data_IF_236587007728
#
_entry.id   IF_236587007728
#
_cell.length_a   1.000
_cell.length_b   1.000
_cell.length_c   1.000
_cell.angle_alpha   90.00
_cell.angle_beta   90.00
_cell.angle_gamma   90.00
#
_symmetry.space_group_name_H-M   'P 1'
#
loop_
_entity.id
_entity.type
_entity.pdbx_description
1 polymer ?
#
# COMPACT_ATOMS: atom_id res chain seq x y z
N UNK A 1 11.55 -4.75 6.45
CA UNK A 1 11.66 -4.69 4.94
C UNK A 1 13.34 -5.19 5.02
N UNK A 2 14.06 -3.84 5.30
CA UNK A 2 15.58 -4.24 4.52
C UNK A 2 16.43 -5.35 4.66
N UNK A 3 16.00 -5.97 5.84
CA UNK A 3 17.18 -7.70 6.24
C UNK A 3 16.27 -8.45 5.05
N UNK A 4 15.09 -8.84 5.09
CA UNK A 4 14.80 -9.79 4.20
C UNK A 4 13.76 -9.75 2.97
N UNK A 5 13.47 -8.56 2.54
CA UNK A 5 12.72 -8.49 1.32
C UNK A 5 13.64 -8.70 0.16
N UNK A 6 12.93 -9.61 -0.77
CA UNK A 6 13.87 -9.42 -1.73
C UNK A 6 13.07 -9.61 -3.21
N UNK A 7 13.73 -9.07 -4.16
CA UNK A 7 13.02 -9.25 -5.81
C UNK A 7 13.18 -10.47 -6.18
N UNK A 8 12.27 -10.49 -7.16
CA UNK A 8 12.41 -11.72 -8.25
C UNK A 8 13.81 -12.59 -8.65
N UNK A 9 14.46 -11.27 -8.57
CA UNK A 9 16.25 -12.16 -9.26
C UNK A 9 16.91 -12.29 -7.61
N UNK A 10 16.33 -12.28 -6.03
CA UNK A 10 16.75 -12.55 -4.93
C UNK A 10 18.02 -11.40 -4.52
N UNK A 11 17.77 -10.17 -5.14
CA UNK A 11 18.33 -8.80 -4.97
C UNK A 11 17.24 -8.16 -3.35
N UNK A 12 18.43 -7.34 -2.59
CA UNK A 12 17.64 -7.15 -1.31
C UNK A 12 17.24 -5.59 -1.93
N UNK A 13 15.49 -5.78 -1.29
CA UNK A 13 14.66 -5.04 -1.45
C UNK A 13 14.98 -3.44 -0.41
N UNK A 14 15.78 -2.45 -0.52
CA UNK A 14 15.69 -1.06 -0.43
C UNK A 14 14.58 -0.45 -0.13
N UNK A 15 13.72 -0.04 0.64
CA UNK A 15 12.69 0.76 0.81
C UNK A 15 13.15 1.76 0.40
N UNK A 16 12.70 2.85 -0.45
CA UNK A 16 12.61 4.43 -0.76
C UNK A 16 12.48 5.10 0.80
N UNK A 17 12.96 6.60 0.87
CA UNK A 17 12.95 6.74 1.98
C UNK A 17 11.01 7.49 2.14
N UNK A 18 10.69 7.71 2.00
CA UNK A 18 8.95 8.00 2.00
C UNK A 18 8.33 6.60 2.09
N UNK A 19 8.74 5.40 1.86
CA UNK A 19 8.37 3.93 1.80
C UNK A 19 8.84 2.97 3.43
N UNK A 20 9.93 3.62 4.18
CA UNK A 20 10.86 3.53 5.38
C UNK A 20 8.89 3.98 6.63
N UNK A 21 9.30 5.07 6.46
CA UNK A 21 7.97 5.51 7.54
C UNK A 21 6.74 4.95 7.31
N UNK A 22 6.07 4.64 6.20
CA UNK A 22 4.74 4.10 5.76
C UNK A 22 4.95 2.47 6.40
N UNK A 23 5.88 1.68 6.29
CA UNK A 23 6.25 0.69 6.45
C UNK A 23 6.10 0.43 8.11
N UNK A 24 6.75 1.46 8.65
CA UNK A 24 6.71 1.70 10.17
C UNK A 24 5.09 1.22 10.46
N UNK A 25 4.37 2.10 10.26
CA UNK A 25 3.39 2.66 10.63
C UNK A 25 2.23 1.10 10.53
N UNK A 26 2.69 0.35 9.93
CA UNK A 26 2.31 -1.30 9.47
C UNK A 26 2.83 -2.19 10.66
N UNK A 27 3.96 -1.73 11.60
CA UNK A 27 3.87 -2.07 12.96
C UNK A 27 3.56 -1.24 13.95
N UNK A 28 3.55 0.04 13.95
CA UNK A 28 2.85 0.14 15.17
C UNK A 28 1.64 0.04 16.13
N UNK A 29 2.20 -0.17 17.00
CA UNK A 29 1.08 -0.94 18.20
C UNK A 29 -0.03 0.13 18.71
N UNK A 30 0.18 1.35 17.83
CA UNK A 30 -0.69 2.44 18.72
C UNK A 30 -1.95 2.61 17.30
N UNK A 31 -1.47 1.90 16.03
CA UNK A 31 -1.58 2.53 14.55
C UNK A 31 -3.03 1.19 14.11
N UNK A 32 -4.15 0.85 14.10
CA UNK A 32 -5.21 0.05 14.02
C UNK A 32 -5.52 -0.08 12.52
N UNK A 33 -5.46 1.61 11.86
CA UNK A 33 -5.76 1.05 10.54
C UNK A 33 -4.64 2.21 9.69
N UNK A 34 -3.94 1.64 8.68
CA UNK A 34 -3.22 2.47 7.51
C UNK A 34 -4.19 3.00 6.24
N UNK A 35 -4.44 4.00 5.60
CA UNK A 35 -5.18 4.55 4.40
C UNK A 35 -4.06 5.12 3.61
N UNK A 36 -3.62 4.75 2.73
CA UNK A 36 -2.31 5.49 1.75
C UNK A 36 -3.43 5.74 0.31
N UNK A 37 -3.65 6.50 0.14
CA UNK A 37 -3.83 7.59 -1.15
C UNK A 37 -2.74 7.69 -1.94
N UNK A 38 -2.45 7.04 -3.18
CA UNK A 38 -1.16 7.12 -3.88
C UNK A 38 -1.25 7.06 -5.14
N UNK A 39 -0.07 7.32 -5.62
CA UNK A 39 0.06 6.93 -7.25
C UNK A 39 0.44 5.78 -7.50
N UNK A 40 0.74 5.53 -8.45
CA UNK A 40 1.00 3.86 -9.00
C UNK A 40 2.38 4.02 -8.86
N UNK A 41 2.62 2.85 -8.71
CA UNK A 41 4.25 1.85 -8.87
C UNK A 41 5.20 2.48 -7.74
N UNK A 42 4.16 2.85 -6.88
CA UNK A 42 5.35 3.42 -5.38
C UNK A 42 5.33 2.25 -3.96
N UNK A 43 5.66 0.91 -4.96
CA UNK A 43 5.90 -0.41 -3.65
C UNK A 43 4.95 -0.41 -2.91
N UNK A 44 3.31 0.54 -2.76
CA UNK A 44 2.82 -0.21 -1.49
C UNK A 44 2.75 -1.22 -1.08
N UNK A 45 1.94 -2.43 -2.76
CA UNK A 45 1.90 -4.06 -2.06
C UNK A 45 3.35 -4.63 -2.09
N UNK A 46 4.57 -3.82 -2.40
CA UNK A 46 5.25 -4.49 -1.64
C UNK A 46 6.06 -4.23 0.17
N UNK A 47 5.08 -3.34 0.81
CA UNK A 47 4.81 -2.94 2.23
C UNK A 47 4.02 -4.06 2.43
N UNK A 48 3.04 -4.02 1.94
CA UNK A 48 2.23 -4.83 2.41
C UNK A 48 2.68 -6.72 2.67
N UNK A 49 3.22 -6.92 1.36
CA UNK A 49 3.89 -8.13 0.98
C UNK A 49 4.92 -8.49 2.52
N UNK A 50 5.77 -7.51 2.92
CA UNK A 50 6.96 -7.32 3.58
C UNK A 50 6.32 -7.71 5.42
N UNK A 51 4.68 -6.77 5.41
CA UNK A 51 3.88 -7.15 6.56
C UNK A 51 3.60 -8.61 6.92
N UNK A 52 3.37 -8.98 5.51
CA UNK A 52 2.47 -10.24 5.73
C UNK A 52 3.56 -11.19 5.79
N UNK A 53 5.12 -11.08 5.80
CA UNK A 53 5.78 -12.32 5.56
C UNK A 53 6.08 -11.97 7.23
N UNK A 54 6.26 -10.84 7.62
CA UNK A 54 6.76 -10.27 9.00
C UNK A 54 5.50 -10.92 10.48
N UNK A 55 4.11 -10.63 9.66
CA UNK A 55 2.89 -11.54 10.48
C UNK A 55 3.51 -13.05 10.24
N UNK A 56 3.68 -13.92 9.67
CA UNK A 56 4.10 -15.10 9.01
C UNK A 56 5.35 -15.81 10.07
N UNK A 57 6.09 -14.81 10.16
CA UNK A 57 7.61 -14.96 11.06
C UNK A 57 7.23 -14.97 12.34
N UNK A 58 6.90 -14.00 13.44
CA UNK A 58 6.89 -13.18 14.09
C UNK A 58 5.94 -13.50 14.96
N UNK A 59 4.43 -12.59 14.23
CA UNK A 59 3.46 -12.39 14.92
C UNK A 59 1.84 -13.14 14.55
N UNK A 60 1.85 -14.40 14.28
CA UNK A 60 1.17 -14.96 13.50
C UNK A 60 -0.68 -14.58 13.27
N UNK A 61 -0.87 -13.78 12.29
CA UNK A 61 -2.45 -13.90 12.30
C UNK A 61 -3.00 -14.35 10.67
N UNK A 62 -4.58 -14.36 11.39
CA UNK A 62 -5.73 -14.60 9.97
C UNK A 62 -5.84 -13.47 9.14
N UNK A 63 -5.09 -13.30 7.94
CA UNK A 63 -5.06 -12.06 7.43
C UNK A 63 -5.68 -12.53 6.15
N UNK A 64 -6.99 -11.19 5.99
CA UNK A 64 -7.66 -10.79 4.33
C UNK A 64 -7.40 -10.17 3.44
N UNK A 65 -6.92 -10.26 2.28
CA UNK A 65 -6.56 -9.36 1.44
C UNK A 65 -7.77 -9.56 0.13
N UNK A 66 -8.41 -8.17 0.09
CA UNK A 66 -9.03 -8.10 -0.76
C UNK A 66 -8.23 -7.38 -2.17
N UNK A 67 -8.24 -7.61 -3.51
CA UNK A 67 -8.34 -7.74 -4.81
C UNK A 67 -9.71 -7.22 -5.22
N UNK A 68 -9.23 -6.17 -6.71
CA UNK A 68 -10.59 -6.06 -6.97
C UNK A 68 -11.56 -6.77 -7.91
N UNK A 69 -11.23 -7.99 -8.32
CA UNK A 69 -11.31 -8.89 -8.46
C UNK A 69 -10.97 -10.17 -8.35
N UNK A 70 -11.64 -11.61 -8.34
CA UNK A 70 -11.33 -13.07 -7.97
C UNK A 70 -10.22 -13.11 -8.96
N UNK A 71 -10.40 -12.89 -10.40
CA UNK A 71 -9.04 -12.97 -11.03
C UNK A 71 -7.85 -12.17 -10.44
N UNK A 72 -7.64 -11.14 -9.99
CA UNK A 72 -6.80 -10.50 -9.54
C UNK A 72 -6.45 -10.99 -8.30
N UNK A 73 -6.90 -11.04 -7.48
CA UNK A 73 -6.90 -12.55 -6.06
C UNK A 73 -6.03 -13.46 -6.30
N UNK A 74 -6.23 -14.75 -7.41
CA UNK A 74 -5.42 -15.22 -7.91
C UNK A 74 -4.06 -14.68 -8.35
N UNK A 75 -4.12 -13.82 -9.35
CA UNK A 75 -3.19 -12.88 -9.56
C UNK A 75 -1.68 -12.80 -8.82
N UNK A 76 -2.29 -12.12 -8.10
CA UNK A 76 -2.10 -11.30 -6.88
C UNK A 76 -1.61 -12.91 -5.96
N UNK A 77 -2.06 -13.84 -6.09
CA UNK A 77 -1.93 -15.13 -5.04
C UNK A 77 -0.27 -15.50 -5.81
N UNK A 78 -0.33 -15.55 -6.73
CA UNK A 78 0.96 -16.51 -7.87
C UNK A 78 2.03 -15.15 -8.21
N UNK A 79 1.78 -13.98 -8.16
CA UNK A 79 2.91 -12.84 -8.86
C UNK A 79 3.69 -12.52 -7.67
N UNK A 80 2.65 -12.21 -6.26
CA UNK A 80 3.28 -11.24 -5.57
C UNK A 80 3.31 -11.99 -4.53
N UNK A 81 2.41 -13.14 -3.48
CA UNK A 81 2.12 -13.62 -2.67
C UNK A 81 3.36 -14.63 -2.26
N UNK A 82 2.96 -15.96 -3.79
CA UNK A 82 3.70 -17.15 -3.58
C UNK A 82 5.57 -16.51 -3.49
N UNK A 83 6.22 -15.49 -4.56
CA UNK A 83 7.45 -15.34 -3.84
C UNK A 83 8.04 -15.18 -2.36
N UNK A 84 6.94 -14.04 -2.13
CA UNK A 84 6.79 -14.02 -0.13
C UNK A 84 7.51 -15.23 0.26
N UNK A 85 6.26 -16.29 0.24
CA UNK A 85 6.54 -17.08 0.72
C UNK A 85 7.74 -18.03 0.43
N UNK A 86 8.93 -17.85 -0.20
CA UNK A 86 10.19 -18.35 -0.41
C UNK A 86 11.01 -17.55 0.06
N UNK A 87 10.67 -16.51 0.91
CA UNK A 87 11.51 -15.83 1.77
C UNK A 87 12.16 -17.17 2.92
N UNK A 88 13.66 -16.82 3.01
CA UNK A 88 14.65 -17.36 4.00
C UNK A 88 13.67 -16.77 5.50
N UNK A 89 12.69 -15.92 5.90
CA UNK A 89 12.42 -15.92 7.11
C UNK A 89 11.17 -16.45 6.99
N UNK A 90 10.46 -16.44 5.97
CA UNK A 90 9.36 -17.35 6.29
C UNK A 90 9.44 -18.58 5.97
N UNK A 91 10.04 -19.13 5.46
CA UNK A 91 10.61 -20.78 5.04
C UNK A 91 11.26 -21.24 6.41
N UNK A 92 11.71 -20.78 7.50
CA UNK A 92 12.29 -21.01 8.53
C UNK A 92 10.86 -21.40 9.31
N UNK A 93 9.82 -20.85 9.16
CA UNK A 93 8.54 -21.29 10.24
C UNK A 93 7.27 -21.62 9.47
N UNK A 94 7.33 -21.62 8.14
CA UNK A 94 6.45 -22.13 7.43
C UNK A 94 6.74 -23.09 5.95
N UNK A 95 5.52 -24.07 6.04
CA UNK A 95 6.20 -24.38 4.43
C UNK A 95 4.79 -24.83 3.44
N UNK A 96 4.79 -24.20 2.45
CA UNK A 96 3.50 -24.10 1.42
C UNK A 96 3.73 -25.58 0.46
N UNK A 97 3.68 -26.56 0.64
CA UNK A 97 3.72 -27.16 -0.45
C UNK A 97 3.34 -27.41 -1.76
N UNK A 98 3.52 -27.24 -3.41
CA UNK A 98 2.11 -27.47 -3.84
C UNK A 98 1.50 -28.92 -3.83
N UNK A 99 0.01 -28.31 -4.07
CA UNK A 99 -0.60 -29.56 -4.24
C UNK A 99 -1.36 -29.97 -2.66
N UNK A 100 -0.93 -28.91 -1.58
CA UNK A 100 -1.33 -29.44 -0.43
C UNK A 100 -3.06 -29.00 -0.22
N UNK A 101 -3.38 -29.82 0.80
CA UNK A 101 -4.64 -29.08 1.31
C UNK A 101 -4.77 -27.59 2.11
N UNK A 102 -3.44 -27.68 2.70
CA UNK A 102 -3.36 -25.95 3.17
C UNK A 102 -3.09 -24.86 2.53
N UNK A 103 -2.33 -25.08 1.29
CA UNK A 103 -2.29 -24.63 0.05
C UNK A 103 -2.85 -24.47 -1.74
N UNK A 104 -4.10 -23.87 -1.33
CA UNK A 104 -4.89 -23.34 -2.22
C UNK A 104 -4.16 -21.84 -2.70
N UNK A 105 -4.41 -21.82 -4.19
CA UNK A 105 -4.13 -20.74 -5.01
C UNK A 105 -4.69 -19.52 -3.93
N UNK A 106 -5.69 -19.29 -3.31
CA UNK A 106 -6.35 -18.39 -2.92
C UNK A 106 -6.07 -17.89 -1.05
N UNK A 107 -5.66 -19.57 -0.55
CA UNK A 107 -5.71 -19.63 0.64
C UNK A 107 -4.75 -20.87 1.19
N UNK A 108 -3.47 -19.68 1.86
CA UNK A 108 -2.88 -19.96 2.48
C UNK A 108 -2.60 -20.12 3.72
N UNK A 109 -2.44 -21.58 4.71
CA UNK A 109 -2.36 -21.70 6.22
C UNK A 109 -1.10 -22.08 6.80
N UNK A 110 -0.63 -21.90 7.89
CA UNK A 110 0.26 -21.86 8.42
C UNK A 110 0.28 -21.97 10.18
N UNK A 111 1.22 -22.46 10.76
CA UNK A 111 1.06 -22.44 12.46
C UNK A 111 0.33 -21.34 12.58
N UNK A 112 -0.42 -21.08 13.57
CA UNK A 112 -1.16 -19.94 14.20
C UNK A 112 -1.54 -19.02 13.03
N UNK A 113 -1.88 -19.43 12.09
CA UNK A 113 -2.62 -18.10 11.37
C UNK A 113 -2.50 -18.86 9.83
N UNK A 114 -3.02 -17.74 8.91
CA UNK A 114 -4.16 -18.06 7.32
C UNK A 114 -3.97 -16.37 6.48
N UNK A 115 -3.60 -16.66 5.19
CA UNK A 115 -4.01 -16.01 4.46
C UNK A 115 -5.09 -16.09 3.53
N UNK A 116 -6.11 -15.52 3.13
CA UNK A 116 -6.89 -15.42 2.35
C UNK A 116 -7.14 -14.25 1.62
N UNK A 117 -7.02 -14.59 0.15
CA UNK A 117 -7.52 -13.44 -0.89
C UNK A 117 -8.40 -13.44 -1.40
N UNK A 118 -8.98 -12.67 -1.75
CA UNK A 118 -10.89 -12.32 -2.04
C UNK A 118 -10.90 -11.24 -2.99
N UNK A 119 -11.93 -11.49 -4.04
CA UNK A 119 -12.29 -10.44 -5.40
C UNK A 119 -13.30 -9.80 -4.34
N UNK A 120 -13.10 -8.52 -4.41
CA UNK A 120 -14.32 -7.58 -4.03
C UNK A 120 -15.39 -7.57 -5.40
N UNK A 121 -15.41 -8.06 -6.38
CA UNK A 121 -16.09 -8.09 -7.44
C UNK A 121 -17.53 -9.14 -7.25
N UNK A 122 -17.29 -10.23 -5.42
CA UNK A 122 -17.92 -10.92 -5.53
C UNK A 122 -18.78 -11.08 -4.20
N UNK A 123 -20.25 -10.35 -4.13
CA UNK A 123 -20.80 -10.73 -2.64
C UNK A 123 -20.48 -11.55 -1.53
N UNK A 124 -20.19 -12.92 -2.14
CA UNK A 124 -20.19 -14.23 -1.06
C UNK A 124 -18.86 -14.04 -0.66
N UNK A 125 -17.84 -13.55 -0.98
CA UNK A 125 -16.38 -13.36 -0.32
C UNK A 125 -16.49 -12.46 0.75
N UNK A 126 -17.66 -11.57 0.92
CA UNK A 126 -17.73 -10.86 2.39
C UNK A 126 -18.12 -11.90 3.48
N UNK A 127 -18.83 -12.60 3.08
CA UNK A 127 -19.27 -13.61 4.37
C UNK A 127 -18.76 -14.61 4.96
N UNK A 128 -18.83 -14.82 6.73
CA UNK A 128 -18.55 -16.23 7.06
C UNK A 128 -17.06 -16.38 7.28
N UNK A 129 -16.36 -14.89 7.48
CA UNK A 129 -15.22 -15.12 7.78
C UNK A 129 -14.47 -13.84 9.06
N UNK A 130 -13.88 -13.95 10.01
CA UNK A 130 -13.20 -13.27 10.65
C UNK A 130 -11.81 -13.58 10.98
N UNK A 131 -10.87 -12.14 10.85
CA UNK A 131 -9.50 -12.23 10.49
C UNK A 131 -9.28 -11.44 11.37
N UNK A 132 -7.90 -11.44 11.87
CA UNK A 132 -7.08 -10.51 12.56
C UNK A 132 -7.00 -8.66 11.60
N UNK A 133 -6.33 -9.50 10.71
CA UNK A 133 -5.82 -8.09 9.19
C UNK A 133 -6.71 -8.06 8.52
N UNK A 134 -7.50 -7.28 7.95
CA UNK A 134 -7.94 -6.88 6.52
C UNK A 134 -7.13 -5.85 6.09
N UNK A 135 -6.36 -6.24 4.36
CA UNK A 135 -5.78 -5.42 3.47
C UNK A 135 -6.93 -4.90 2.18
N UNK A 136 -7.06 -4.03 2.26
CA UNK A 136 -7.67 -3.80 0.53
C UNK A 136 -6.73 -2.64 -0.09
N UNK A 137 -6.25 -3.71 -1.21
CA UNK A 137 -5.57 -3.57 -2.89
C UNK A 137 -6.68 -2.89 -3.34
N UNK A 138 -6.21 -1.66 -3.70
CA UNK A 138 -6.99 -1.42 -5.45
C UNK A 138 -7.90 -0.87 -4.94
N UNK A 139 -8.61 -0.52 -3.97
CA UNK A 139 -10.21 -0.63 -3.35
C UNK A 139 -11.14 0.50 -4.30
N UNK A 140 -10.26 1.71 -5.02
CA UNK A 140 -11.13 2.55 -5.83
C UNK A 140 -11.31 1.70 -7.29
N UNK A 141 -10.81 0.45 -7.37
CA UNK A 141 -11.22 -0.59 -8.36
C UNK A 141 -12.67 -1.38 -7.88
N UNK A 142 -12.78 -1.47 -6.50
CA UNK A 142 -14.18 -2.46 -6.00
C UNK A 142 -15.37 -1.61 -6.53
N UNK A 143 -16.17 -2.69 -7.41
CA UNK A 143 -17.44 -2.41 -8.07
C UNK A 143 -18.14 -1.35 -7.02
N UNK A 144 -18.91 -0.73 -7.14
CA UNK A 144 -20.04 0.71 -6.41
C UNK A 144 -21.00 -0.73 -5.04
N UNK A 145 -21.23 -0.17 -4.64
CA UNK A 145 -22.63 -0.88 -3.23
C UNK A 145 -23.54 -0.71 -4.15
N UNK A 146 -23.87 -1.97 -4.54
CA UNK A 146 -25.74 -2.22 -5.05
C UNK A 146 -26.14 -2.24 -3.71
N UNK A 147 -27.28 -2.14 -3.79
CA UNK A 147 -28.61 -1.96 -3.31
C UNK A 147 -28.82 -2.40 -1.97
N UNK A 148 -28.35 -3.60 -2.30
CA UNK A 148 -28.83 -5.31 -1.48
C UNK A 148 -27.69 -5.35 -0.26
N UNK A 149 -26.54 -4.92 -0.87
CA UNK A 149 -25.31 -5.57 -0.11
C UNK A 149 -24.47 -4.71 0.70
N UNK A 150 -24.11 -3.19 0.28
CA UNK A 150 -23.71 -2.28 1.15
C UNK A 150 -22.11 -2.37 0.01
N UNK A 151 -21.56 -1.43 0.79
CA UNK A 151 -20.08 -0.84 0.32
C UNK A 151 -19.34 -1.76 0.72
N UNK A 152 -18.28 -2.40 -0.47
CA UNK A 152 -17.63 -3.62 -0.04
C UNK A 152 -15.99 -3.54 0.82
N UNK A 153 -15.64 -2.18 0.68
CA UNK A 153 -14.63 -1.89 1.79
C UNK A 153 -15.35 -1.79 3.13
N UNK A 154 -16.06 -1.69 2.80
CA UNK A 154 -16.78 -1.12 4.44
C UNK A 154 -17.14 -2.42 4.94
N UNK A 155 -17.81 -3.60 4.07
CA UNK A 155 -18.18 -5.13 4.35
C UNK A 155 -16.48 -5.75 4.86
N UNK A 156 -15.86 -5.53 3.98
CA UNK A 156 -14.14 -6.14 4.37
C UNK A 156 -13.86 -5.59 5.65
N UNK A 157 -13.65 -4.48 6.18
CA UNK A 157 -13.60 -3.78 7.24
C UNK A 157 -14.36 -4.77 8.74
N UNK A 158 -15.35 -4.95 8.55
CA UNK A 158 -16.04 -5.52 9.26
C UNK A 158 -15.73 -6.74 9.84
N UNK A 159 -14.85 -7.74 9.06
CA UNK A 159 -14.04 -8.93 8.88
C UNK A 159 -13.00 -8.98 10.27
N UNK A 160 -12.81 -7.75 10.89
CA UNK A 160 -12.07 -8.13 11.98
C UNK A 160 -12.60 -7.37 13.20
N UNK A 161 -13.34 -6.19 13.39
CA UNK A 161 -14.25 -5.95 14.47
C UNK A 161 -14.27 -6.47 15.83
N UNK A 162 -14.50 -7.77 15.46
CA UNK A 162 -14.12 -8.94 16.93
C UNK A 162 -12.77 -9.28 17.12
N UNK A 163 -12.06 -8.88 16.42
CA UNK A 163 -10.53 -9.38 17.18
C UNK A 163 -10.20 -8.31 17.76
N UNK A 164 -9.23 -8.98 19.39
CA UNK A 164 -8.93 -8.07 19.94
C UNK A 164 -7.59 -7.39 19.19
N UNK A 165 -6.55 -7.54 18.15
CA UNK A 165 -5.85 -7.19 17.98
C UNK A 165 -5.66 -7.22 16.31
N UNK A 166 -6.82 -6.29 15.87
CA UNK A 166 -7.14 -5.26 14.60
C UNK A 166 -6.55 -4.95 14.13
N UNK A 167 -5.71 -5.32 13.11
CA UNK A 167 -5.22 -4.31 12.31
C UNK A 167 -5.71 -4.31 10.59
N UNK A 168 -5.94 -2.87 9.86
CA UNK A 168 -6.44 -2.59 8.79
C UNK A 168 -5.85 -2.14 7.57
N UNK A 169 -5.68 -2.46 6.51
CA UNK A 169 -5.08 -1.32 5.47
C UNK A 169 -5.56 -1.03 4.23
N UNK A 170 -5.76 0.11 3.73
CA UNK A 170 -5.78 0.48 2.26
C UNK A 170 -4.92 0.96 1.88
N UNK A 171 -5.26 0.72 0.28
CA UNK A 171 -3.75 1.44 -0.88
C UNK A 171 -4.44 1.50 -2.26
N UNK A 172 -4.73 2.87 -2.80
CA UNK A 172 -5.48 3.24 -4.25
C UNK A 172 -4.68 4.15 -4.84
N UNK A 173 -5.14 4.39 -5.95
CA UNK A 173 -4.63 5.85 -6.52
C UNK A 173 -6.64 5.67 -6.89
N UNK A 174 -6.85 7.41 -6.37
CA UNK A 174 -7.85 8.00 -6.54
C UNK A 174 -8.40 8.09 -8.14
N UNK A 175 -9.76 7.46 -8.25
CA UNK A 175 -10.29 7.15 -9.64
C UNK A 175 -11.16 8.83 -9.82
N UNK A 176 -11.82 8.94 -9.21
CA UNK A 176 -13.24 9.99 -9.57
C UNK A 176 -13.19 11.09 -7.80
N UNK A 177 -13.15 12.51 -8.28
CA UNK A 177 -13.40 12.93 -7.09
C UNK A 177 -14.97 13.15 -6.40
N UNK A 178 -14.81 12.65 -5.30
CA UNK A 178 -15.86 13.08 -4.88
C UNK A 178 -16.98 11.26 -4.49
N UNK A 179 -15.84 10.13 -5.33
CA UNK A 179 -16.28 9.04 -5.34
C UNK A 179 -15.15 8.34 -4.82
N UNK A 180 -14.18 8.64 -4.95
CA UNK A 180 -12.68 7.65 -3.97
C UNK A 180 -12.85 7.74 -3.29
N UNK A 181 -12.61 6.06 -2.68
CA UNK A 181 -13.01 5.53 -1.67
C UNK A 181 -11.82 5.59 -0.44
N UNK A 182 -10.57 5.74 -1.61
CA UNK A 182 -9.14 5.82 -0.64
C UNK A 182 -8.85 7.42 -0.05
N UNK A 183 -9.68 7.87 -1.17
CA UNK A 183 -9.76 9.74 -0.88
C UNK A 183 -10.90 9.48 0.71
N UNK A 184 -12.04 8.98 0.54
CA UNK A 184 -12.69 9.13 2.37
C UNK A 184 -12.15 8.49 3.17
N UNK A 185 -11.21 7.38 2.78
CA UNK A 185 -10.10 6.80 3.60
C UNK A 185 -9.33 7.34 4.35
N UNK A 186 -8.43 8.47 3.48
CA UNK A 186 -7.69 9.16 3.76
C UNK A 186 -8.20 10.49 4.98
N UNK A 187 -9.23 10.80 4.05
CA UNK A 187 -9.73 12.10 4.80
C UNK A 187 -10.57 11.95 6.46
N UNK A 188 -10.94 10.80 6.93
CA UNK A 188 -11.38 10.03 8.04
C UNK A 188 -9.54 10.22 8.80
N UNK A 189 -8.42 10.13 8.15
CA UNK A 189 -7.18 9.64 9.49
C UNK A 189 -6.79 10.93 9.53
N UNK A 190 -5.36 10.90 9.85
CA UNK A 190 -4.26 11.96 9.99
C UNK A 190 -4.06 12.79 8.88
N UNK A 191 -4.56 12.53 7.55
CA UNK A 191 -4.20 13.17 6.36
C UNK A 191 -2.72 13.59 6.01
N UNK A 192 -1.82 12.78 6.45
CA UNK A 192 -0.16 12.76 6.47
C UNK A 192 -0.31 13.11 4.77
N UNK A 193 0.81 13.68 4.84
CA UNK A 193 1.31 14.28 3.27
C UNK A 193 2.94 14.47 3.10
N UNK A 194 3.50 13.92 2.38
CA UNK A 194 5.28 13.82 2.28
C UNK A 194 5.57 15.46 2.14
N UNK A 195 6.15 15.84 2.91
CA UNK A 195 6.50 17.28 2.87
C UNK A 195 8.43 17.07 2.68
N UNK A 196 8.73 17.62 1.87
CA UNK A 196 9.96 17.80 0.94
C UNK A 196 10.46 18.98 1.43
N UNK A 197 12.53 19.07 1.76
CA UNK A 197 12.83 20.66 1.58
C UNK A 197 13.32 21.22 0.21
N UNK A 198 13.22 22.16 0.28
CA UNK A 198 13.91 23.09 -1.26
C UNK A 198 15.31 22.54 -0.64
N UNK A 199 16.14 22.09 -1.77
CA UNK A 199 17.75 22.40 -1.79
C UNK A 199 18.52 23.75 -1.61
N UNK A 200 17.51 24.51 -2.30
CA UNK A 200 18.35 26.25 -2.23
C UNK A 200 17.82 26.81 -0.79
N UNK A 201 16.11 26.83 -0.29
CA UNK A 201 15.86 27.57 0.65
C UNK A 201 15.26 27.07 1.80
N UNK A 202 15.26 25.37 1.85
CA UNK A 202 14.97 24.84 3.13
C UNK A 202 13.86 24.92 3.71
N UNK A 203 12.92 25.06 2.90
CA UNK A 203 11.42 25.50 3.07
C UNK A 203 10.84 24.14 2.76
N UNK A 204 10.29 23.42 4.05
CA UNK A 204 9.56 22.01 3.29
C UNK A 204 8.16 22.36 3.17
N UNK A 205 7.51 21.66 1.79
CA UNK A 205 6.90 22.06 1.58
C UNK A 205 6.13 20.30 0.83
N UNK A 206 4.79 20.25 0.42
CA UNK A 206 4.35 19.49 -0.60
C UNK A 206 4.28 19.08 -2.49
N UNK A 207 4.80 18.40 -2.96
CA UNK A 207 4.94 18.85 -4.24
C UNK A 207 3.65 18.30 -5.28
N UNK A 208 3.38 19.50 -5.73
CA UNK A 208 2.55 19.33 -6.72
C UNK A 208 2.37 19.38 -8.24
N UNK A 209 1.59 19.76 -9.36
CA UNK A 209 1.92 19.32 -10.23
C UNK A 209 1.83 20.60 -10.83
N UNK A 210 1.38 21.68 -9.83
CA UNK A 210 0.97 23.28 -10.07
C UNK A 210 -0.09 23.15 -11.86
N UNK A 211 -0.26 24.26 -11.99
CA UNK A 211 -0.73 25.10 -13.40
C UNK A 211 0.17 26.15 -14.27
N UNK A 212 1.18 25.64 -13.70
CA UNK A 212 2.60 27.22 -14.28
C UNK A 212 2.17 28.24 -13.65
N UNK A 213 1.76 28.48 -12.63
CA UNK A 213 1.76 29.71 -11.58
C UNK A 213 2.20 29.37 -10.86
N UNK A 214 3.14 29.65 -9.64
CA UNK A 214 3.38 29.39 -7.96
C UNK A 214 4.34 28.18 -7.71
N UNK A 215 3.64 27.34 -7.15
CA UNK A 215 4.94 26.36 -6.97
C UNK A 215 4.57 25.18 -8.28
N UNK A 216 5.08 23.91 -8.46
CA UNK A 216 4.94 22.91 -9.53
C UNK A 216 5.62 22.83 -10.25
N UNK A 217 5.74 21.77 -11.31
CA UNK A 217 6.16 21.62 -12.06
C UNK A 217 6.73 22.35 -13.63
N UNK A 218 7.72 23.04 -13.88
CA UNK A 218 8.31 23.86 -15.11
C UNK A 218 8.81 23.20 -16.50
N UNK A 219 8.36 23.61 -17.47
CA UNK A 219 8.95 22.80 -18.86
C UNK A 219 9.41 24.00 -19.31
N UNK A 220 10.65 24.18 -20.40
CA UNK A 220 10.72 25.15 -21.46
C UNK A 220 11.41 24.29 -22.72
N UNK A 221 11.05 24.72 -24.23
CA UNK A 221 10.07 25.79 -24.48
C UNK A 221 8.51 24.92 -24.04
N UNK A 222 7.62 25.61 -24.50
CA UNK A 222 6.24 24.59 -24.13
C UNK A 222 5.57 23.67 -25.19
N UNK A 223 5.97 23.95 -26.22
CA UNK A 223 6.45 22.34 -27.53
C UNK A 223 7.69 22.02 -27.87
N UNK A 224 7.78 20.25 -27.81
CA UNK A 224 8.88 20.01 -27.69
C UNK A 224 10.01 20.18 -26.22
N UNK A 225 9.61 20.50 -24.77
CA UNK A 225 10.40 20.63 -23.75
C UNK A 225 11.89 19.88 -23.83
N UNK A 226 12.99 20.95 -23.64
CA UNK A 226 14.30 20.58 -24.03
C UNK A 226 14.82 20.58 -22.04
N UNK A 227 13.89 21.21 -20.90
CA UNK A 227 14.27 21.71 -19.88
C UNK A 227 12.72 21.45 -19.49
N UNK A 228 13.30 20.59 -17.86
CA UNK A 228 12.07 20.70 -16.94
C UNK A 228 12.57 20.24 -15.61
N UNK A 229 12.35 21.59 -14.29
CA UNK A 229 12.54 21.53 -13.26
C UNK A 229 11.15 21.98 -12.59
N UNK A 230 11.63 21.79 -11.14
CA UNK A 230 10.40 21.97 -10.39
C UNK A 230 9.99 23.19 -9.32
N UNK A 231 9.19 24.56 -9.60
CA UNK A 231 9.41 25.34 -9.20
C UNK A 231 8.87 25.60 -7.52
N UNK A 232 9.75 25.74 -6.16
CA UNK A 232 9.30 25.77 -4.99
C UNK A 232 7.97 26.83 -4.97
N UNK A 233 7.28 26.56 -3.77
CA UNK A 233 6.59 27.95 -2.93
C UNK A 233 7.47 29.11 -2.96
N UNK A 234 8.35 29.03 -2.67
CA UNK A 234 9.59 30.88 -2.37
C UNK A 234 10.28 31.07 -3.86
N UNK A 235 9.59 30.19 -5.07
CA UNK A 235 10.15 30.72 -6.32
C UNK A 235 11.30 30.59 -6.38
N UNK A 236 12.16 29.52 -5.95
CA UNK A 236 13.56 28.81 -6.57
C UNK A 236 13.16 27.61 -7.02
N UNK A 237 14.18 27.33 -8.40
CA UNK A 237 14.28 26.40 -9.32
C UNK A 237 14.86 24.76 -8.61
N UNK A 238 14.04 23.83 -9.06
CA UNK A 238 15.10 22.57 -7.91
C UNK A 238 15.06 21.52 -9.53
N UNK A 239 16.25 20.90 -9.83
CA UNK A 239 16.16 20.33 -11.26
C UNK A 239 16.24 18.77 -10.48
N UNK A 240 16.12 17.92 -11.35
CA UNK A 240 15.68 16.21 -11.13
C UNK A 240 17.16 16.06 -10.34
N UNK A 241 18.28 16.36 -10.34
CA UNK A 241 19.53 15.75 -9.48
C UNK A 241 19.28 15.95 -7.79
N UNK A 242 18.31 16.56 -7.44
CA UNK A 242 18.06 17.08 -6.29
C UNK A 242 16.93 16.36 -5.61
N UNK A 243 16.23 15.34 -5.90
CA UNK A 243 15.27 15.07 -5.87
C UNK A 243 15.64 13.76 -5.18
N UNK A 244 16.79 12.89 -5.07
CA UNK A 244 16.94 11.86 -4.46
C UNK A 244 16.78 12.22 -2.65
N UNK A 245 17.95 13.48 -3.00
CA UNK A 245 18.36 14.23 -1.33
C UNK A 245 17.03 14.40 -0.27
N UNK A 246 15.94 15.39 -1.71
CA UNK A 246 14.80 15.66 -1.28
C UNK A 246 13.86 14.97 -0.56
N UNK A 247 13.78 13.45 -1.36
CA UNK A 247 13.04 12.28 -0.69
C UNK A 247 13.95 11.96 1.04
N UNK A 248 15.27 11.88 0.78
CA UNK A 248 15.67 11.62 1.86
C UNK A 248 15.77 12.28 3.24
N UNK A 249 15.48 13.73 2.99
CA UNK A 249 15.45 14.62 3.87
C UNK A 249 13.54 14.81 4.37
N UNK A 250 12.87 14.15 3.58
CA UNK A 250 11.51 14.49 3.69
C UNK A 250 10.92 13.94 5.09
N UNK A 251 9.65 14.24 5.52
CA UNK A 251 8.56 13.62 6.43
C UNK A 251 7.58 13.85 5.90
N UNK A 252 6.83 12.72 6.91
CA UNK A 252 5.20 12.44 6.70
C UNK A 252 5.04 13.74 7.88
N UNK A 253 3.67 15.05 7.38
CA UNK A 253 2.93 15.73 8.21
C UNK A 253 1.55 15.42 8.52
N UNK A 254 0.96 15.61 9.55
CA UNK A 254 -0.88 16.08 9.20
C UNK A 254 -1.00 17.27 9.02
#
# INVERSE_FOLDING_TARGET
MVEHARSDDGARIRPFPFQSDLADAFTNLETTQVSVRKSSRIGYSTILQCFVAWRIAYDPARTLIYQPTIDDAEKFSRDDLDPVLQWKVVRKVATFKPRHADNQIRAKRYKGGWIQIKGANSPKEFRRVTADDVFLEECDGYPWATKEEGDPARLAFKRNLTSPRRFSAAGSTPKVKGFSRIDTLFEQGSQEFRYVPCPSCGHMQTLVFGDGTGAGIRWEPRHAPTRAWYQCENGCEIDEEHKPWMDEQGEWRA
#
